data_IF_656793452506
#
_entry.id   IF_656793452506
#
_cell.length_a   1.000
_cell.length_b   1.000
_cell.length_c   1.000
_cell.angle_alpha   90.00
_cell.angle_beta   90.00
_cell.angle_gamma   90.00
#
_symmetry.space_group_name_H-M   'P 1'
#
loop_
_entity.id
_entity.type
_entity.pdbx_description
1 polymer ?
#
# COMPACT_ATOMS: atom_id res chain seq x y z
N UNK A 1 -36.03 1.27 -48.97
CA UNK A 1 -36.52 1.54 -47.66
C UNK A 1 -36.44 0.68 -46.31
N UNK A 2 -35.77 1.28 -45.96
CA UNK A 2 -34.76 0.55 -44.37
C UNK A 2 -36.18 1.28 -43.29
N UNK A 3 -37.11 -0.13 -43.26
CA UNK A 3 -37.77 -0.46 -42.37
C UNK A 3 -37.05 -0.50 -40.96
N UNK A 4 -37.05 0.43 -39.62
CA UNK A 4 -36.59 -0.07 -38.42
C UNK A 4 -37.66 -0.99 -37.85
N UNK A 5 -38.16 -1.90 -37.09
CA UNK A 5 -38.84 -2.52 -36.47
C UNK A 5 -37.79 -2.05 -34.66
N UNK A 6 -39.48 -1.48 -33.99
CA UNK A 6 -38.53 -1.14 -32.61
C UNK A 6 -39.05 -2.18 -31.63
N UNK A 7 -38.51 -3.14 -31.52
CA UNK A 7 -38.61 -4.27 -30.59
C UNK A 7 -38.43 -4.00 -28.58
N UNK A 8 -39.90 -3.87 -28.29
CA UNK A 8 -40.26 -3.39 -26.66
C UNK A 8 -40.55 -4.73 -26.06
N UNK A 9 -39.11 -5.42 -26.11
CA UNK A 9 -39.36 -6.44 -25.26
C UNK A 9 -39.47 -6.34 -23.69
N UNK A 10 -40.73 -6.41 -23.15
CA UNK A 10 -40.95 -6.02 -21.69
C UNK A 10 -40.96 -8.05 -20.91
N UNK A 11 -39.43 -7.98 -20.46
CA UNK A 11 -39.03 -9.34 -19.97
C UNK A 11 -40.23 -9.02 -18.05
N UNK A 12 -41.02 -9.47 -18.50
CA UNK A 12 -42.21 -9.84 -16.75
C UNK A 12 -41.60 -10.98 -16.53
N UNK A 13 -40.15 -11.05 -15.93
CA UNK A 13 -40.08 -12.27 -15.08
C UNK A 13 -41.10 -12.80 -13.77
N UNK A 14 -42.12 -12.75 -14.05
CA UNK A 14 -43.25 -13.51 -13.02
C UNK A 14 -42.19 -14.53 -12.30
N UNK A 15 -41.96 -14.33 -11.08
CA UNK A 15 -41.87 -14.74 -9.53
C UNK A 15 -43.41 -15.38 -9.62
N UNK A 16 -43.62 -16.76 -10.22
CA UNK A 16 -44.76 -17.39 -9.52
C UNK A 16 -44.93 -18.58 -9.50
N UNK A 17 -44.80 -19.22 -8.22
CA UNK A 17 -44.96 -20.58 -7.47
C UNK A 17 -45.06 -22.18 -8.70
N UNK A 18 -44.48 -22.52 -8.13
CA UNK A 18 -44.58 -24.32 -8.64
C UNK A 18 -43.25 -24.51 -9.35
N UNK A 19 -43.22 -25.62 -8.59
CA UNK A 19 -41.57 -26.80 -8.76
C UNK A 19 -41.43 -27.29 -10.33
N UNK A 20 -40.26 -27.09 -10.92
CA UNK A 20 -39.07 -27.82 -11.67
C UNK A 20 -37.89 -27.68 -11.45
N UNK A 21 -37.52 -28.60 -11.35
CA UNK A 21 -35.84 -28.41 -10.90
C UNK A 21 -34.83 -28.57 -11.99
N UNK A 22 -33.59 -28.40 -12.03
CA UNK A 22 -32.38 -28.85 -12.45
C UNK A 22 -31.00 -28.56 -11.59
N UNK A 23 -30.77 -29.37 -11.10
CA UNK A 23 -29.33 -29.63 -10.35
C UNK A 23 -28.03 -30.11 -10.82
N UNK A 24 -26.58 -29.34 -11.63
CA UNK A 24 -25.75 -29.65 -10.21
C UNK A 24 -24.51 -28.91 -10.72
N UNK A 25 -23.92 -28.50 -9.78
CA UNK A 25 -22.12 -28.31 -8.89
C UNK A 25 -21.55 -28.64 -9.95
N UNK A 26 -20.03 -27.83 -8.97
CA UNK A 26 -18.63 -27.46 -9.34
C UNK A 26 -18.13 -26.40 -8.62
N UNK A 27 -17.22 -26.33 -7.93
CA UNK A 27 -16.30 -25.33 -7.30
C UNK A 27 -14.96 -24.82 -8.07
N UNK A 28 -15.04 -23.54 -7.82
CA UNK A 28 -13.48 -22.88 -7.80
C UNK A 28 -13.89 -21.22 -8.07
N UNK A 29 -12.86 -20.47 -7.46
CA UNK A 29 -13.04 -18.83 -6.91
C UNK A 29 -12.34 -18.28 -8.22
N UNK A 30 -13.15 -16.92 -8.39
CA UNK A 30 -12.56 -15.90 -8.60
C UNK A 30 -12.98 -14.54 -8.70
N UNK A 31 -13.34 -13.52 -8.20
CA UNK A 31 -13.37 -12.22 -8.62
C UNK A 31 -14.87 -11.26 -8.76
N UNK A 32 -15.72 -11.16 -7.71
CA UNK A 32 -16.42 -10.25 -7.34
C UNK A 32 -17.23 -9.02 -9.26
N UNK A 33 -18.11 -7.92 -8.07
CA UNK A 33 -19.59 -8.54 -8.28
C UNK A 33 -20.11 -7.60 -8.76
N UNK A 34 -21.29 -7.94 -9.73
CA UNK A 34 -22.72 -7.49 -9.68
C UNK A 34 -23.50 -8.64 -10.36
N UNK A 35 -23.56 -9.82 -9.46
CA UNK A 35 -24.53 -11.14 -10.07
C UNK A 35 -25.86 -10.25 -9.82
N UNK A 36 -26.55 -10.63 -11.37
CA UNK A 36 -27.77 -10.35 -11.18
C UNK A 36 -28.18 -12.25 -11.07
N UNK A 37 -29.25 -12.69 -10.33
CA UNK A 37 -29.87 -14.12 -10.41
C UNK A 37 -29.20 -14.88 -11.53
N UNK A 38 -28.76 -15.42 -11.47
CA UNK A 38 -28.47 -16.17 -13.16
C UNK A 38 -27.17 -16.80 -12.88
N UNK A 39 -27.70 -18.62 -12.61
CA UNK A 39 -26.69 -19.28 -12.86
C UNK A 39 -24.90 -18.72 -13.81
N UNK A 40 -24.20 -18.88 -13.27
CA UNK A 40 -22.60 -18.84 -13.64
C UNK A 40 -22.13 -20.05 -13.41
N UNK A 41 -21.86 -20.67 -14.57
CA UNK A 41 -20.75 -22.02 -14.70
C UNK A 41 -19.72 -21.70 -15.45
N UNK A 42 -18.36 -21.91 -15.11
CA UNK A 42 -17.34 -21.57 -15.69
C UNK A 42 -17.13 -22.64 -17.13
N UNK A 43 -17.08 -22.48 -18.19
CA UNK A 43 -17.06 -22.49 -19.39
C UNK A 43 -17.39 -20.99 -19.80
N UNK A 44 -16.79 -20.46 -20.98
CA UNK A 44 -17.21 -19.22 -21.17
C UNK A 44 -18.33 -19.38 -22.20
N UNK A 45 -18.93 -20.26 -22.52
CA UNK A 45 -19.57 -20.61 -23.58
C UNK A 45 -21.17 -21.02 -22.72
N UNK A 46 -22.27 -20.10 -22.74
CA UNK A 46 -23.42 -19.90 -21.56
C UNK A 46 -24.52 -20.39 -22.56
N UNK A 47 -24.90 -21.78 -22.61
CA UNK A 47 -26.26 -22.26 -23.26
C UNK A 47 -27.44 -21.46 -22.75
N UNK A 48 -28.72 -20.50 -23.43
CA UNK A 48 -29.57 -20.23 -22.81
C UNK A 48 -30.81 -20.23 -23.48
N UNK A 49 -31.30 -21.27 -22.71
CA UNK A 49 -32.91 -20.96 -23.35
C UNK A 49 -33.96 -20.55 -23.46
N UNK A 50 -34.03 -19.22 -24.50
CA UNK A 50 -34.96 -18.17 -24.08
C UNK A 50 -36.41 -18.92 -25.02
N UNK A 51 -37.79 -18.70 -24.54
CA UNK A 51 -38.97 -18.37 -25.39
C UNK A 51 -39.58 -16.89 -25.72
N UNK A 52 -39.14 -16.43 -26.75
CA UNK A 52 -39.67 -15.18 -27.79
C UNK A 52 -40.87 -15.29 -28.19
N UNK A 53 -41.37 -14.07 -28.20
CA UNK A 53 -43.48 -14.02 -28.45
C UNK A 53 -42.60 -12.81 -29.19
N UNK A 54 -43.01 -12.61 -30.61
CA UNK A 54 -42.97 -11.55 -32.04
C UNK A 54 -44.12 -11.62 -32.37
N UNK A 55 -45.03 -10.70 -32.32
CA UNK A 55 -46.00 -10.03 -33.27
C UNK A 55 -45.35 -9.86 -34.85
N UNK A 56 -45.86 -10.38 -35.52
CA UNK A 56 -45.74 -10.12 -36.89
C UNK A 56 -47.09 -8.73 -37.38
N UNK A 57 -46.32 -8.02 -38.62
CA UNK A 57 -47.62 -7.52 -39.39
C UNK A 57 -48.75 -8.12 -39.42
N UNK A 58 -50.07 -8.05 -38.81
CA UNK A 58 -51.47 -8.30 -38.60
C UNK A 58 -52.36 -9.13 -37.15
N UNK A 59 -50.79 -8.80 -36.23
CA UNK A 59 -51.29 -9.20 -34.98
C UNK A 59 -51.26 -10.57 -34.70
N UNK A 60 -50.69 -11.46 -35.38
CA UNK A 60 -50.86 -12.78 -34.88
C UNK A 60 -49.46 -13.28 -34.16
N UNK A 61 -50.16 -14.10 -32.80
CA UNK A 61 -48.79 -13.74 -31.76
C UNK A 61 -47.73 -15.20 -32.81
N UNK A 62 -46.46 -14.81 -32.52
CA UNK A 62 -45.78 -15.85 -32.88
C UNK A 62 -44.65 -16.32 -31.85
N UNK A 63 -45.10 -17.54 -31.63
CA UNK A 63 -44.05 -18.31 -30.41
C UNK A 63 -43.20 -18.74 -31.46
N UNK A 64 -41.96 -18.10 -30.84
CA UNK A 64 -40.05 -18.58 -31.20
C UNK A 64 -39.51 -19.54 -30.57
N UNK A 65 -39.87 -20.20 -29.79
CA UNK A 65 -38.14 -20.88 -28.98
C UNK A 65 -37.19 -20.70 -29.82
N UNK A 66 -36.07 -20.16 -28.88
CA UNK A 66 -34.82 -19.99 -29.50
C UNK A 66 -33.82 -20.43 -28.71
N UNK A 67 -33.06 -20.97 -28.91
CA UNK A 67 -31.95 -21.75 -28.72
C UNK A 67 -31.07 -20.61 -28.72
N UNK A 68 -30.18 -19.86 -27.87
CA UNK A 68 -28.59 -19.24 -28.00
C UNK A 68 -27.64 -19.15 -27.22
N UNK A 69 -26.58 -19.57 -27.73
CA UNK A 69 -25.61 -19.39 -26.84
C UNK A 69 -25.05 -17.82 -26.97
N UNK A 70 -24.55 -17.88 -25.74
CA UNK A 70 -23.86 -16.38 -25.01
C UNK A 70 -22.59 -16.53 -24.77
N UNK A 71 -21.57 -15.80 -25.75
CA UNK A 71 -20.02 -15.40 -25.55
C UNK A 71 -20.06 -14.22 -24.94
N UNK A 72 -19.36 -14.00 -23.83
CA UNK A 72 -19.34 -12.49 -23.33
C UNK A 72 -17.67 -12.51 -22.70
N UNK A 73 -17.03 -11.44 -22.78
CA UNK A 73 -15.86 -11.22 -23.10
C UNK A 73 -16.37 -9.88 -21.73
N UNK A 74 -15.46 -10.06 -20.44
CA UNK A 74 -15.94 -8.66 -19.53
C UNK A 74 -14.30 -7.87 -19.62
N UNK A 75 -14.78 -6.44 -20.25
CA UNK A 75 -13.15 -5.73 -20.61
C UNK A 75 -13.21 -4.33 -19.17
N UNK A 76 -13.68 -4.05 -18.76
CA UNK A 76 -13.99 -3.54 -17.41
C UNK A 76 -14.77 -4.25 -16.27
N UNK A 77 -14.77 -3.06 -15.36
CA UNK A 77 -15.31 -3.36 -13.98
C UNK A 77 -17.50 -2.97 -14.33
N UNK A 78 -17.43 -1.82 -15.40
CA UNK A 78 -18.75 -1.68 -16.06
C UNK A 78 -18.73 -1.76 -17.07
N UNK A 79 -18.08 -2.71 -18.54
CA UNK A 79 -18.55 -3.12 -19.69
C UNK A 79 -18.02 -4.27 -19.97
N UNK A 80 -18.56 -4.71 -21.10
CA UNK A 80 -18.48 -6.22 -21.77
C UNK A 80 -18.94 -6.46 -22.76
N UNK A 81 -18.74 -7.24 -23.76
CA UNK A 81 -18.99 -7.36 -24.92
C UNK A 81 -19.30 -8.65 -24.96
N UNK A 82 -20.79 -9.14 -25.63
CA UNK A 82 -21.43 -10.09 -25.66
C UNK A 82 -21.90 -10.36 -27.22
N UNK A 83 -21.06 -11.94 -27.80
CA UNK A 83 -21.49 -12.57 -29.23
C UNK A 83 -22.54 -13.46 -28.48
N UNK A 84 -23.87 -13.61 -29.11
CA UNK A 84 -25.02 -14.26 -28.99
C UNK A 84 -25.22 -14.93 -30.46
N UNK A 85 -25.14 -16.22 -30.49
CA UNK A 85 -25.25 -17.09 -31.56
C UNK A 85 -26.43 -18.37 -31.02
N UNK A 86 -27.42 -17.88 -32.30
CA UNK A 86 -28.34 -19.15 -31.94
C UNK A 86 -29.46 -18.62 -33.08
N UNK A 87 -30.48 -20.05 -32.61
CA UNK A 87 -31.23 -20.32 -33.53
C UNK A 87 -33.14 -20.59 -33.15
N UNK A 88 -33.78 -20.90 -33.95
CA UNK A 88 -34.80 -21.06 -33.60
C UNK A 88 -35.89 -21.10 -34.50
N UNK A 89 -36.98 -21.96 -34.25
CA UNK A 89 -37.94 -22.12 -35.03
C UNK A 89 -39.42 -21.51 -34.97
N UNK A 90 -39.91 -20.47 -35.95
CA UNK A 90 -41.08 -19.52 -35.89
C UNK A 90 -42.47 -20.76 -35.84
N UNK A 91 -43.31 -20.50 -35.25
CA UNK A 91 -44.65 -21.45 -35.36
C UNK A 91 -45.62 -20.46 -36.12
N UNK A 92 -45.65 -20.70 -37.15
CA UNK A 92 -46.66 -19.73 -37.95
C UNK A 92 -47.88 -20.86 -38.07
N UNK A 93 -49.49 -20.77 -38.28
CA UNK A 93 -50.61 -21.17 -37.90
C UNK A 93 -50.50 -22.27 -39.28
N UNK A 94 -49.75 -22.16 -40.54
CA UNK A 94 -49.20 -23.64 -41.27
C UNK A 94 -47.88 -23.55 -41.59
N UNK A 95 -46.96 -23.04 -41.45
CA UNK A 95 -45.06 -22.82 -41.76
C UNK A 95 -44.81 -23.22 -40.83
N UNK A 96 -43.99 -24.04 -40.26
CA UNK A 96 -42.65 -24.28 -39.89
C UNK A 96 -41.46 -23.58 -40.63
N UNK A 97 -41.05 -22.60 -40.14
CA UNK A 97 -39.76 -22.08 -40.64
C UNK A 97 -38.35 -21.77 -39.43
N UNK A 98 -37.56 -22.73 -40.08
CA UNK A 98 -36.24 -21.91 -39.16
C UNK A 98 -35.77 -21.06 -39.15
N UNK A 99 -35.03 -20.21 -38.26
CA UNK A 99 -34.26 -19.26 -38.52
C UNK A 99 -32.70 -19.41 -37.17
N UNK A 100 -32.22 -18.30 -38.07
CA UNK A 100 -30.94 -18.36 -37.45
C UNK A 100 -30.37 -16.92 -37.35
N UNK A 101 -29.42 -16.09 -36.25
CA UNK A 101 -29.76 -15.62 -36.06
C UNK A 101 -28.20 -15.27 -35.40
N UNK A 102 -27.39 -14.45 -35.38
CA UNK A 102 -26.52 -13.67 -35.18
C UNK A 102 -25.98 -12.90 -34.65
N UNK A 103 -26.00 -11.95 -32.99
CA UNK A 103 -25.69 -10.88 -32.84
C UNK A 103 -24.45 -10.44 -32.10
N UNK A 104 -23.99 -9.33 -32.21
CA UNK A 104 -23.18 -8.71 -31.28
C UNK A 104 -23.30 -7.73 -30.51
N UNK A 105 -22.78 -7.37 -29.74
CA UNK A 105 -23.32 -5.92 -28.71
C UNK A 105 -22.37 -5.74 -27.71
N UNK A 106 -23.16 -5.23 -26.85
CA UNK A 106 -22.16 -4.72 -25.61
C UNK A 106 -23.02 -4.20 -24.25
N UNK A 107 -23.08 -4.64 -23.19
CA UNK A 107 -23.71 -4.03 -22.24
C UNK A 107 -22.30 -2.85 -21.09
N UNK A 108 -23.54 -2.20 -20.73
CA UNK A 108 -22.69 -1.32 -19.83
C UNK A 108 -23.86 -0.82 -18.83
N UNK A 109 -22.74 -0.90 -17.64
CA UNK A 109 -23.91 -0.38 -16.03
C UNK A 109 -23.29 0.94 -15.98
N UNK A 110 -24.33 1.53 -16.54
CA UNK A 110 -25.07 3.10 -16.10
C UNK A 110 -24.95 3.50 -14.35
N UNK A 111 -25.39 2.40 -13.98
CA UNK A 111 -25.52 2.41 -12.54
C UNK A 111 -25.36 0.92 -12.10
N UNK A 112 -25.21 0.00 -10.32
CA UNK A 112 -25.57 -0.89 -10.34
C UNK A 112 -26.92 -1.79 -10.21
N UNK A 113 -27.47 -0.14 -10.87
CA UNK A 113 -29.29 -0.68 -10.71
C UNK A 113 -29.68 -0.92 -12.82
N UNK A 114 -28.99 -0.11 -13.59
CA UNK A 114 -28.98 0.22 -14.34
C UNK A 114 -28.12 -0.60 -15.75
N UNK A 115 -28.62 -1.53 -16.28
CA UNK A 115 -27.64 -2.13 -17.21
C UNK A 115 -27.57 -1.33 -18.94
N UNK A 116 -27.04 -0.67 -19.77
CA UNK A 116 -27.89 -0.49 -21.24
C UNK A 116 -26.46 -1.74 -21.48
N UNK A 117 -27.87 -2.32 -22.52
CA UNK A 117 -27.79 -3.13 -23.73
C UNK A 117 -27.83 -2.60 -25.33
N UNK A 118 -26.42 -2.76 -25.73
CA UNK A 118 -26.56 -2.63 -27.45
C UNK A 118 -26.73 -3.81 -28.14
N UNK A 119 -27.60 -4.70 -29.26
CA UNK A 119 -27.04 -5.30 -30.03
C UNK A 119 -27.04 -4.80 -30.92
N UNK A 120 -26.39 -5.53 -32.30
CA UNK A 120 -26.82 -5.39 -33.33
C UNK A 120 -26.49 -6.93 -34.03
N UNK A 121 -28.14 -7.49 -34.67
CA UNK A 121 -28.30 -8.56 -35.27
C UNK A 121 -28.09 -8.98 -36.55
N UNK A 122 -27.63 -9.95 -37.28
CA UNK A 122 -28.55 -10.75 -38.61
C UNK A 122 -29.21 -12.11 -38.10
N UNK A 123 -30.78 -11.62 -38.63
CA UNK A 123 -31.33 -12.89 -38.92
C UNK A 123 -31.81 -13.28 -39.77
N UNK A 124 -31.63 -14.52 -40.13
CA UNK A 124 -32.12 -15.30 -41.17
C UNK A 124 -33.43 -16.54 -41.25
N UNK A 125 -34.16 -16.04 -42.29
CA UNK A 125 -35.34 -17.92 -42.26
C UNK A 125 -35.27 -18.41 -43.25
N UNK A 126 -35.12 -19.46 -43.11
CA UNK A 126 -35.12 -20.56 -44.25
C UNK A 126 -33.76 -20.39 -44.78
N UNK A 127 -33.29 -21.42 -45.25
CA UNK A 127 -32.34 -21.79 -46.57
C UNK A 127 -32.35 -21.07 -47.70
N UNK A 128 -33.61 -19.86 -47.92
CA UNK A 128 -34.35 -19.68 -49.53
C UNK A 128 -33.34 -17.89 -49.41
N UNK A 129 -33.04 -17.49 -50.35
CA UNK A 129 -32.53 -16.12 -50.60
C UNK A 129 -32.64 -14.66 -50.31
N UNK A 130 -34.07 -15.22 -49.72
CA UNK A 130 -35.02 -13.88 -49.73
C UNK A 130 -35.26 -12.92 -48.33
N UNK A 131 -34.63 -13.99 -47.48
CA UNK A 131 -35.05 -14.12 -45.84
C UNK A 131 -34.28 -12.95 -44.68
N UNK A 132 -32.92 -12.41 -45.50
CA UNK A 132 -32.45 -12.14 -44.43
C UNK A 132 -32.65 -10.76 -44.17
N UNK A 133 -32.50 -10.02 -42.43
CA UNK A 133 -33.03 -9.01 -41.86
C UNK A 133 -31.93 -8.95 -40.84
N UNK A 134 -32.20 -7.69 -40.74
CA UNK A 134 -30.80 -6.84 -40.23
C UNK A 134 -31.87 -6.11 -38.85
N UNK A 135 -30.93 -5.72 -37.82
CA UNK A 135 -31.94 -5.54 -36.54
C UNK A 135 -30.64 -4.66 -35.44
N UNK A 136 -31.35 -3.39 -35.24
CA UNK A 136 -30.27 -2.92 -33.72
C UNK A 136 -31.77 -3.05 -32.83
N UNK A 137 -30.93 -3.58 -31.42
CA UNK A 137 -31.86 -3.27 -30.18
C UNK A 137 -31.04 -2.72 -29.27
N UNK A 138 -31.93 -1.96 -28.89
CA UNK A 138 -31.06 -1.20 -27.56
C UNK A 138 -32.43 -1.43 -26.27
N UNK A 139 -31.73 -2.25 -25.28
CA UNK A 139 -32.55 -2.56 -24.46
C UNK A 139 -31.86 -1.72 -23.04
N UNK A 140 -32.51 -1.53 -21.96
CA UNK A 140 -32.35 -0.88 -20.74
C UNK A 140 -32.89 -1.80 -19.87
N UNK A 141 -32.24 -2.93 -18.95
CA UNK A 141 -32.66 -3.29 -17.82
C UNK A 141 -32.20 -2.66 -16.48
N UNK A 142 -33.54 -2.82 -15.78
CA UNK A 142 -33.42 -2.30 -14.56
C UNK A 142 -33.64 -3.09 -13.25
N UNK A 143 -32.60 -3.90 -12.63
CA UNK A 143 -32.35 -4.69 -11.78
C UNK A 143 -33.11 -4.02 -10.27
N UNK A 144 -34.19 -4.03 -10.49
CA UNK A 144 -34.93 -3.90 -8.98
C UNK A 144 -34.41 -4.86 -8.11
N UNK A 145 -33.57 -4.03 -7.02
CA UNK A 145 -33.12 -4.86 -5.56
C UNK A 145 -31.92 -5.08 -4.79
N UNK A 146 -30.98 -3.98 -5.71
CA UNK A 146 -29.51 -3.40 -5.63
C UNK A 146 -29.91 -2.22 -3.99
N UNK A 147 -29.48 -2.48 -3.53
CA UNK A 147 -28.67 -1.54 -1.79
C UNK A 147 -27.37 -1.93 -1.46
N UNK A 148 -27.07 -0.10 -1.66
CA UNK A 148 -25.55 -0.09 -1.38
C UNK A 148 -25.46 1.54 -1.07
N UNK A 149 -25.52 1.28 0.87
CA UNK A 149 -25.79 2.39 1.72
C UNK A 149 -25.04 3.12 1.42
N UNK A 150 -23.64 2.68 1.79
CA UNK A 150 -22.27 3.61 1.95
C UNK A 150 -21.46 3.80 0.26
N UNK A 151 -21.93 3.14 -0.80
CA UNK A 151 -22.08 3.57 -2.24
C UNK A 151 -20.20 3.02 -2.10
N UNK A 152 -19.96 2.01 -1.59
CA UNK A 152 -18.73 1.77 -2.08
C UNK A 152 -18.21 0.64 -3.07
N UNK A 153 -20.10 0.58 -4.26
CA UNK A 153 -19.74 -0.71 -4.97
C UNK A 153 -19.80 -2.22 -4.26
N UNK A 154 -20.07 -2.26 -3.10
CA UNK A 154 -20.31 -3.76 -2.55
C UNK A 154 -21.87 -3.21 -1.90
N UNK A 155 -22.91 -4.58 -2.38
CA UNK A 155 -24.31 -5.10 -2.03
C UNK A 155 -24.26 -4.81 -0.24
N UNK A 156 -25.20 -4.03 0.51
CA UNK A 156 -25.70 -4.05 1.95
C UNK A 156 -25.47 -5.46 2.45
N UNK A 157 -26.19 -6.71 1.37
CA UNK A 157 -26.27 -7.94 2.00
C UNK A 157 -25.25 -8.62 2.03
N UNK A 158 -23.64 -8.41 1.06
CA UNK A 158 -22.14 -9.00 0.96
C UNK A 158 -21.42 -7.60 1.71
N UNK A 159 -21.41 -6.76 2.21
CA UNK A 159 -20.77 -6.28 2.37
C UNK A 159 -20.66 -6.15 4.19
N UNK A 160 -19.32 -6.28 4.38
CA UNK A 160 -19.51 -6.45 6.00
C UNK A 160 -18.80 -5.19 7.03
N UNK A 161 -18.26 -4.44 6.05
CA UNK A 161 -17.97 -2.96 6.60
C UNK A 161 -19.04 -2.07 6.06
N UNK A 162 -20.35 -1.87 6.57
CA UNK A 162 -21.31 -0.96 6.22
C UNK A 162 -20.99 0.45 5.82
N UNK A 163 -19.65 0.58 6.18
CA UNK A 163 -19.66 2.71 6.44
C UNK A 163 -18.01 3.19 5.93
N UNK A 164 -17.93 2.36 4.56
CA UNK A 164 -16.48 2.49 3.88
C UNK A 164 -16.63 4.13 3.57
N UNK A 165 -15.37 4.46 3.87
CA UNK A 165 -15.64 6.19 3.25
C UNK A 165 -15.38 6.11 1.96
N UNK A 166 -16.36 7.53 1.29
CA UNK A 166 -16.43 6.95 -0.16
C UNK A 166 -14.95 7.48 -0.75
N UNK A 167 -14.77 6.70 -1.69
CA UNK A 167 -13.51 6.86 -2.52
C UNK A 167 -12.16 5.62 -2.38
N UNK A 168 -12.33 5.58 -1.20
CA UNK A 168 -11.34 3.85 -0.79
C UNK A 168 -11.66 2.87 -1.65
N UNK A 169 -10.17 2.30 -2.31
CA UNK A 169 -10.40 1.03 -2.26
C UNK A 169 -10.95 -0.10 -1.04
N UNK A 170 -11.74 -0.42 -1.58
CA UNK A 170 -12.34 -1.47 -0.90
C UNK A 170 -11.84 -3.26 -1.20
N UNK A 171 -12.10 -4.06 -0.70
CA UNK A 171 -11.67 -4.81 -0.87
C UNK A 171 -13.16 -5.91 -1.05
N UNK A 172 -13.55 -7.96 -1.44
CA UNK A 172 -14.51 -8.42 -1.72
C UNK A 172 -15.70 -8.08 -1.04
N UNK A 173 -15.36 -7.61 0.60
CA UNK A 173 -16.23 -7.84 1.37
C UNK A 173 -16.94 -6.44 1.91
N UNK A 174 -16.76 -5.42 1.35
CA UNK A 174 -16.83 -4.16 1.25
C UNK A 174 -15.68 -2.89 2.23
N UNK A 175 -14.92 -3.54 2.71
CA UNK A 175 -13.68 -3.37 3.62
C UNK A 175 -12.91 -2.74 3.32
N UNK A 176 -12.74 -0.89 3.48
CA UNK A 176 -11.69 -0.67 3.10
C UNK A 176 -10.25 -0.68 3.60
N UNK A 177 -9.14 -0.81 2.23
CA UNK A 177 -7.41 -1.40 2.95
C UNK A 177 -7.18 0.09 2.98
N UNK A 178 -5.95 -0.20 3.72
CA UNK A 178 -4.64 0.16 4.12
C UNK A 178 -3.35 0.09 4.36
N UNK A 179 -2.32 0.15 3.11
CA UNK A 179 -1.49 -0.88 2.74
C UNK A 179 -0.79 -0.40 3.70
N UNK A 180 -0.19 1.14 3.77
CA UNK A 180 0.89 1.22 4.83
C UNK A 180 0.29 1.38 6.00
N UNK A 181 -0.97 1.00 6.20
CA UNK A 181 -1.59 1.40 8.07
C UNK A 181 -0.77 2.62 8.97
N UNK A 182 -1.68 3.93 7.63
CA UNK A 182 -0.95 5.30 8.27
C UNK A 182 -2.43 5.19 8.52
N UNK A 183 -3.64 4.94 8.56
CA UNK A 183 -4.66 5.63 9.58
C UNK A 183 -5.38 6.10 7.91
N UNK A 184 -5.00 6.21 6.55
CA UNK A 184 -5.84 6.60 5.71
C UNK A 184 -6.07 5.72 4.64
N UNK A 185 -7.42 5.52 4.05
CA UNK A 185 -7.47 4.40 3.53
C UNK A 185 -6.37 4.67 1.86
N UNK A 186 -6.63 3.56 1.34
CA UNK A 186 -5.97 3.75 -0.21
C UNK A 186 -6.72 4.33 -0.83
N UNK A 187 -7.01 4.62 -1.65
CA UNK A 187 -7.81 5.43 -2.47
C UNK A 187 -8.34 6.85 -2.41
N UNK A 188 -8.16 7.16 -1.00
CA UNK A 188 -8.15 8.94 -0.37
C UNK A 188 -6.98 9.32 0.06
N UNK A 189 -5.87 8.10 0.48
CA UNK A 189 -4.39 8.67 0.80
C UNK A 189 -3.90 9.41 -1.20
N UNK A 190 -3.25 9.94 -0.27
CA UNK A 190 -2.42 10.74 -1.41
C UNK A 190 -0.79 10.72 -1.38
N UNK A 191 -0.26 10.10 -0.09
CA UNK A 191 1.07 9.35 0.24
C UNK A 191 1.45 8.22 0.15
N UNK A 192 1.18 7.31 -0.46
CA UNK A 192 1.43 5.61 -0.42
C UNK A 192 2.67 5.60 0.05
N UNK A 193 2.68 4.89 0.63
CA UNK A 193 3.83 3.82 1.65
C UNK A 193 4.87 4.86 2.56
N UNK A 194 3.64 5.73 3.36
CA UNK A 194 4.24 6.21 4.47
C UNK A 194 5.17 5.33 5.86
N UNK A 195 6.12 5.94 6.20
CA UNK A 195 6.61 5.39 7.36
C UNK A 195 5.80 4.56 8.16
N UNK A 196 5.93 3.24 8.82
CA UNK A 196 5.51 2.78 10.13
C UNK A 196 5.43 3.95 11.39
N UNK A 197 4.60 4.42 12.06
CA UNK A 197 4.56 5.08 13.33
C UNK A 197 4.89 7.08 12.90
N UNK A 198 5.13 6.82 11.45
CA UNK A 198 5.32 8.67 11.31
C UNK A 198 3.55 8.93 11.33
N UNK A 199 3.96 10.62 11.92
CA UNK A 199 2.53 10.99 12.14
C UNK A 199 2.03 11.91 10.74
N UNK A 200 0.91 11.52 10.48
CA UNK A 200 0.50 11.70 9.03
C UNK A 200 -0.94 12.71 9.28
N UNK A 201 -1.34 13.55 8.22
CA UNK A 201 -2.17 14.71 8.46
C UNK A 201 -3.15 13.95 7.64
N UNK A 202 -4.64 14.56 7.65
CA UNK A 202 -5.52 13.86 7.12
C UNK A 202 -5.72 13.32 5.56
N UNK A 203 -4.65 13.42 4.60
CA UNK A 203 -4.41 13.02 3.65
C UNK A 203 -3.17 11.89 3.41
N UNK A 204 -2.84 11.59 4.57
CA UNK A 204 -2.00 10.37 4.66
C UNK A 204 -0.28 10.68 4.21
N UNK A 205 0.02 12.18 4.60
CA UNK A 205 1.03 12.95 4.13
C UNK A 205 1.92 13.15 5.39
N UNK A 206 2.90 12.54 5.85
CA UNK A 206 4.01 13.18 6.59
C UNK A 206 4.25 14.19 6.47
N UNK A 207 4.80 15.05 7.64
CA UNK A 207 5.44 16.55 7.71
C UNK A 207 7.04 16.13 7.99
N UNK A 208 7.64 16.74 7.07
CA UNK A 208 9.58 16.82 7.92
C UNK A 208 9.50 18.32 7.75
N UNK A 209 9.91 18.20 9.25
CA UNK A 209 9.79 19.68 9.64
C UNK A 209 11.43 20.72 9.33
N UNK A 210 12.15 19.87 9.37
CA UNK A 210 13.46 20.70 10.04
C UNK A 210 14.27 20.16 8.17
N UNK A 211 13.34 19.32 7.24
CA UNK A 211 13.92 18.81 5.93
C UNK A 211 14.97 17.74 5.86
N UNK A 212 15.56 16.95 6.70
CA UNK A 212 16.30 16.44 6.87
C UNK A 212 16.55 14.90 6.25
N UNK A 213 15.19 14.74 5.40
CA UNK A 213 14.54 13.78 5.43
C UNK A 213 13.94 12.38 6.36
N UNK A 214 13.53 12.82 7.56
CA UNK A 214 13.08 11.80 8.62
C UNK A 214 11.72 13.00 8.62
N UNK A 215 10.99 11.63 8.56
CA UNK A 215 9.90 12.49 9.02
C UNK A 215 9.44 12.77 11.09
N UNK A 216 8.84 14.39 11.37
CA UNK A 216 8.53 14.14 12.55
C UNK A 216 7.93 13.10 13.82
N UNK A 217 7.43 12.22 13.37
CA UNK A 217 6.97 11.06 13.46
C UNK A 217 7.57 9.82 14.43
N UNK A 218 8.94 9.92 13.48
CA UNK A 218 10.17 9.33 13.65
C UNK A 218 11.42 9.71 14.07
N UNK A 219 11.31 10.94 13.80
CA UNK A 219 12.65 12.00 13.90
C UNK A 219 12.96 12.41 15.68
N UNK A 220 13.85 11.83 15.90
CA UNK A 220 14.27 12.00 17.62
C UNK A 220 15.14 13.07 17.61
N UNK A 221 15.46 13.95 16.63
CA UNK A 221 16.43 15.48 16.87
C UNK A 221 15.76 16.53 16.22
N UNK A 222 14.78 17.07 16.00
CA UNK A 222 13.46 17.60 15.62
C UNK A 222 14.04 18.77 15.28
N UNK A 223 15.15 19.49 14.66
CA UNK A 223 16.09 20.62 14.85
C UNK A 223 17.51 20.48 14.04
N UNK A 224 17.61 18.96 13.21
CA UNK A 224 18.35 18.90 12.44
C UNK A 224 18.85 20.21 11.29
N UNK A 225 19.86 20.65 11.15
CA UNK A 225 20.25 21.98 9.88
C UNK A 225 19.66 21.29 8.97
N UNK A 226 19.53 22.08 7.92
CA UNK A 226 19.01 21.60 6.54
C UNK A 226 20.48 21.21 5.74
N UNK A 227 20.81 20.04 5.43
CA UNK A 227 21.42 19.38 4.53
C UNK A 227 23.21 18.87 4.68
N UNK A 228 22.77 18.76 6.10
CA UNK A 228 24.08 17.45 7.13
C UNK A 228 23.43 16.15 6.87
N UNK A 229 24.16 15.17 7.07
CA UNK A 229 24.13 13.50 6.83
C UNK A 229 23.69 13.73 8.44
N UNK A 230 22.40 12.59 8.47
CA UNK A 230 21.32 12.37 9.52
C UNK A 230 21.43 10.63 9.87
N UNK A 231 20.94 10.20 10.65
CA UNK A 231 21.11 9.06 11.34
C UNK A 231 19.46 8.04 10.78
N UNK A 232 19.48 6.89 10.67
CA UNK A 232 17.61 6.29 10.48
C UNK A 232 16.92 7.03 11.37
N UNK A 233 17.36 7.56 12.65
CA UNK A 233 16.56 8.61 13.34
C UNK A 233 16.31 9.85 13.27
N UNK A 234 17.12 10.57 12.55
CA UNK A 234 17.02 11.86 12.26
C UNK A 234 17.96 12.93 12.92
N UNK A 235 19.04 12.04 13.38
CA UNK A 235 19.79 12.89 14.11
C UNK A 235 21.21 12.73 13.43
N UNK A 236 21.91 14.23 13.67
CA UNK A 236 23.40 13.89 13.23
C UNK A 236 24.55 12.96 12.96
N UNK A 237 24.84 12.64 12.57
CA UNK A 237 26.13 11.51 12.40
C UNK A 237 27.31 11.94 13.37
N UNK A 238 27.66 11.38 14.00
CA UNK A 238 28.86 11.56 14.97
C UNK A 238 29.46 10.31 14.56
N UNK A 239 30.94 10.26 13.92
CA UNK A 239 32.03 9.23 13.66
C UNK A 239 32.39 8.86 14.86
N UNK A 240 33.39 9.50 15.44
CA UNK A 240 34.26 9.14 16.69
C UNK A 240 33.53 9.11 18.00
N UNK A 241 32.49 9.62 18.61
CA UNK A 241 31.29 9.19 19.65
C UNK A 241 31.74 10.02 20.80
N UNK A 242 32.43 10.86 20.56
CA UNK A 242 32.67 11.97 21.43
C UNK A 242 31.78 12.82 21.69
N UNK A 243 30.33 13.22 21.13
CA UNK A 243 29.49 13.75 21.75
C UNK A 243 29.41 15.40 20.70
N UNK A 244 30.28 15.25 19.86
CA UNK A 244 30.20 16.12 18.98
C UNK A 244 29.81 15.63 17.20
N UNK A 245 28.61 16.53 16.96
CA UNK A 245 28.29 15.57 15.70
C UNK A 245 29.58 15.97 14.35
N UNK A 246 30.29 15.15 13.32
CA UNK A 246 30.85 15.56 11.97
C UNK A 246 30.63 16.88 11.79
N UNK A 247 29.67 17.72 11.91
CA UNK A 247 29.62 18.88 10.98
C UNK A 247 30.34 20.30 11.90
N UNK A 248 30.00 20.04 13.18
CA UNK A 248 30.63 20.62 14.44
C UNK A 248 32.03 20.02 14.74
N UNK A 249 32.45 19.10 14.69
CA UNK A 249 33.65 18.50 15.11
C UNK A 249 34.49 18.89 13.93
N UNK A 250 36.06 19.43 14.68
CA UNK A 250 36.76 20.02 14.20
C UNK A 250 38.21 18.87 14.11
N UNK A 251 37.98 17.89 15.16
CA UNK A 251 38.89 16.80 15.62
C UNK A 251 38.26 15.28 15.43
N UNK A 252 37.81 14.95 13.94
CA UNK A 252 37.45 13.65 13.62
C UNK A 252 37.78 12.37 13.72
N UNK A 253 38.92 12.15 14.79
CA UNK A 253 39.47 11.10 15.76
C UNK A 253 39.63 11.26 16.81
N UNK A 254 38.93 11.93 17.80
CA UNK A 254 39.05 11.93 18.69
C UNK A 254 39.08 10.68 19.62
N UNK A 255 40.19 10.70 20.93
CA UNK A 255 40.51 8.81 21.34
C UNK A 255 38.45 8.79 22.17
N UNK A 256 37.97 7.61 22.62
CA UNK A 256 37.22 7.17 23.19
C UNK A 256 37.91 7.42 24.35
N UNK A 257 36.56 8.34 25.39
CA UNK A 257 36.93 8.74 27.17
C UNK A 257 37.93 10.02 27.02
N UNK A 258 38.76 10.53 26.05
CA UNK A 258 38.98 11.84 26.26
C UNK A 258 37.85 12.95 26.45
N UNK A 259 37.98 14.07 27.27
CA UNK A 259 37.35 15.22 27.32
C UNK A 259 37.47 15.80 26.46
N UNK A 260 36.60 16.56 25.65
CA UNK A 260 36.02 17.79 24.09
C UNK A 260 35.90 19.04 24.76
N UNK A 261 36.37 19.69 24.15
CA UNK A 261 35.30 21.14 23.67
C UNK A 261 34.66 21.63 22.85
N UNK A 262 33.65 22.67 23.04
CA UNK A 262 32.93 22.76 21.79
C UNK A 262 32.84 22.53 20.48
N UNK A 263 34.45 22.18 20.17
CA UNK A 263 34.20 21.98 18.64
C UNK A 263 35.14 20.27 18.49
N UNK A 264 34.98 19.68 19.55
CA UNK A 264 34.80 18.28 19.28
C UNK A 264 36.70 18.09 19.76
N UNK A 265 37.41 18.76 20.25
CA UNK A 265 38.72 18.56 20.30
C UNK A 265 38.96 18.32 21.46
N UNK A 266 40.23 17.61 21.78
CA UNK A 266 40.24 16.95 23.17
C UNK A 266 41.24 17.92 23.79
N UNK A 267 41.38 18.13 24.96
CA UNK A 267 42.41 19.28 25.55
C UNK A 267 43.49 18.22 26.73
N UNK A 268 45.12 18.76 26.86
CA UNK A 268 45.58 18.16 27.91
C UNK A 268 45.85 19.30 28.57
N UNK A 269 45.34 19.73 29.83
CA UNK A 269 45.71 20.69 30.54
C UNK A 269 46.72 21.28 30.92
N UNK A 270 47.98 19.95 31.75
CA UNK A 270 48.76 20.29 31.91
C UNK A 270 49.95 19.84 30.95
N UNK A 271 49.99 19.91 29.55
CA UNK A 271 50.73 19.47 29.04
C UNK A 271 51.76 18.23 29.04
N UNK A 272 51.37 17.34 29.54
CA UNK A 272 51.77 16.06 29.94
C UNK A 272 52.00 14.91 28.89
N UNK A 273 51.29 15.01 27.88
CA UNK A 273 50.93 14.20 26.72
C UNK A 273 49.78 13.12 26.78
N UNK A 274 48.97 13.23 28.38
CA UNK A 274 48.33 12.38 28.06
C UNK A 274 47.06 13.59 28.08
N UNK A 275 46.03 13.12 27.56
CA UNK A 275 44.24 14.01 27.62
C UNK A 275 43.59 13.67 28.85
N UNK A 276 42.86 14.90 28.93
CA UNK A 276 42.18 15.29 30.23
C UNK A 276 41.67 14.05 30.84
N UNK A 277 40.53 13.99 29.84
CA UNK A 277 39.56 12.36 29.79
C UNK A 277 40.11 11.06 30.71
N UNK A 278 41.56 11.07 30.00
CA UNK A 278 42.53 9.78 29.82
C UNK A 278 43.62 9.67 31.10
N UNK A 279 43.65 10.95 31.83
CA UNK A 279 44.54 11.33 32.71
C UNK A 279 44.12 11.02 34.10
N UNK A 280 44.92 10.57 34.86
CA UNK A 280 44.02 9.90 36.41
C UNK A 280 44.81 11.12 37.14
N UNK A 281 46.12 11.44 36.43
CA UNK A 281 46.95 12.68 37.53
C UNK A 281 46.91 14.03 37.06
N UNK A 282 45.67 14.98 36.76
CA UNK A 282 45.94 16.39 36.68
C UNK A 282 46.31 17.14 37.31
N UNK A 283 47.28 18.13 36.68
CA UNK A 283 48.61 18.89 37.00
C UNK A 283 49.74 18.38 37.59
N UNK A 284 50.46 16.73 36.22
CA UNK A 284 51.96 16.73 36.15
C UNK A 284 52.62 17.79 35.96
N UNK A 285 53.81 18.01 36.69
CA UNK A 285 54.65 18.95 36.13
C UNK A 285 55.24 18.58 34.56
N UNK A 286 55.68 19.66 33.77
CA UNK A 286 55.82 19.57 32.52
C UNK A 286 57.66 19.04 32.60
N UNK A 287 57.85 18.57 31.97
CA UNK A 287 59.47 17.97 31.52
C UNK A 287 59.59 16.56 32.67
N UNK A 288 58.73 16.02 33.42
CA UNK A 288 58.76 14.36 33.91
C UNK A 288 58.24 13.32 32.76
N UNK A 289 58.99 12.16 33.05
CA UNK A 289 58.22 11.14 32.04
C UNK A 289 57.47 10.12 32.59
N UNK A 290 56.05 10.86 32.27
CA UNK A 290 54.68 10.12 32.62
C UNK A 290 54.73 8.84 32.24
N UNK A 291 53.87 8.05 32.20
CA UNK A 291 52.87 6.80 32.36
C UNK A 291 51.93 7.18 31.37
N UNK A 292 51.11 5.79 31.35
CA UNK A 292 50.20 5.91 30.17
C UNK A 292 48.91 5.90 30.48
N UNK A 293 48.92 6.52 32.18
CA UNK A 293 47.86 7.69 33.08
C UNK A 293 47.92 8.70 33.40
N UNK A 294 49.39 9.39 32.47
CA UNK A 294 49.42 11.13 32.84
C UNK A 294 50.70 10.96 34.13
N UNK A 295 50.51 9.78 34.94
CA UNK A 295 51.30 9.85 36.36
C UNK A 295 52.70 10.19 36.40
N UNK A 296 53.38 11.25 36.99
CA UNK A 296 55.15 10.78 37.00
C UNK A 296 55.69 9.69 37.44
N UNK A 297 56.21 9.11 36.27
CA UNK A 297 57.36 7.77 36.62
C UNK A 297 58.22 8.01 37.35
N UNK A 298 58.17 8.42 39.19
CA UNK A 298 59.53 8.47 39.78
C UNK A 298 60.38 7.47 39.39
N UNK A 299 61.85 7.63 39.41
CA UNK A 299 62.55 6.79 38.68
C UNK A 299 62.64 6.04 40.38
N UNK A 300 63.22 4.76 40.23
CA UNK A 300 63.36 3.55 41.45
C UNK A 300 64.60 5.26 42.26
N UNK A 301 64.70 5.95 43.33
CA UNK A 301 65.37 6.24 43.50
C UNK A 301 66.61 4.95 44.52
N UNK A 302 67.67 5.30 43.78
CA UNK A 302 68.33 3.84 44.24
C UNK A 302 68.93 4.05 45.98
N UNK A 303 68.38 3.77 46.16
CA UNK A 303 68.12 2.90 48.00
C UNK A 303 69.50 3.89 48.39
N UNK A 304 70.52 3.82 47.91
CA UNK A 304 71.83 3.93 48.19
C UNK A 304 71.89 5.85 48.19
N UNK A 305 71.56 6.68 47.70
CA UNK A 305 71.34 8.07 47.69
C UNK A 305 70.58 8.48 48.43
N UNK A 306 69.18 8.30 49.02
CA UNK A 306 68.31 8.22 49.97
C UNK A 306 69.23 7.93 51.35
N UNK A 307 70.17 6.92 51.55
CA UNK A 307 70.32 6.17 52.93
C UNK A 307 71.62 7.29 53.12
N UNK A 308 72.33 7.90 52.18
CA UNK A 308 73.38 8.51 51.99
C UNK A 308 73.51 9.82 52.06
N UNK A 309 72.33 10.57 52.24
CA UNK A 309 71.82 12.12 52.27
C UNK A 309 71.03 11.80 53.73
N UNK A 310 70.42 10.98 53.94
CA UNK A 310 69.50 10.91 55.29
C UNK A 310 71.51 10.37 56.63
N UNK A 311 71.86 9.59 55.92
CA UNK A 311 73.27 9.60 57.16
C UNK A 311 74.33 10.99 57.10
N UNK A 312 74.21 11.73 55.74
CA UNK A 312 75.13 12.73 56.25
C UNK A 312 74.76 14.13 56.59
N UNK A 313 72.99 14.15 56.79
CA UNK A 313 72.45 14.68 57.60
C UNK A 313 72.45 14.50 59.17
N UNK A 314 72.30 13.40 59.42
CA UNK A 314 72.38 13.02 60.76
C UNK A 314 73.67 12.95 61.56
N UNK A 315 74.30 13.30 60.68
CA UNK A 315 76.39 13.51 60.80
C UNK A 315 76.51 14.49 61.24
N UNK A 316 75.76 15.54 60.46
CA UNK A 316 75.61 17.01 60.52
C UNK A 316 75.04 17.73 61.35
N UNK A 317 74.08 17.08 61.81
CA UNK A 317 73.36 17.52 62.88
C UNK A 317 74.27 16.97 63.89
N UNK A 318 74.77 15.85 64.47
CA UNK A 318 75.37 15.08 65.35
C UNK A 318 76.06 16.11 65.94
N UNK A 319 77.26 16.49 64.67
CA UNK A 319 78.06 17.17 65.12
C UNK A 319 78.14 18.73 65.18
N UNK A 320 76.53 19.53 64.67
CA UNK A 320 76.86 20.66 65.36
C UNK A 320 75.80 20.63 66.93
N UNK A 321 75.48 19.29 67.31
CA UNK A 321 75.07 19.37 68.44
C UNK A 321 76.04 19.54 69.80
N UNK A 322 77.32 18.28 69.34
CA UNK A 322 78.16 18.20 69.58
C UNK A 322 79.55 19.54 69.96
N UNK A 323 79.40 20.63 69.10
CA UNK A 323 79.97 21.84 68.88
C UNK A 323 78.97 22.70 70.01
N UNK A 324 77.37 22.69 70.28
CA UNK A 324 77.06 23.44 70.92
C UNK A 324 76.82 23.24 72.74
N UNK A 325 77.30 21.47 72.65
CA UNK A 325 77.66 21.09 74.19
C UNK A 325 78.88 21.34 74.28
N UNK A 326 80.13 22.19 73.84
CA UNK A 326 80.72 21.89 74.28
C UNK A 326 81.56 23.35 74.84
#
# INVERSE_FOLDING_TARGET
>A
MIRAFILLSLVISLLGAYDYFSVEAGAGVLESPCFALGVMFNSDSKLAFGAGVATAKNDELIAAPKILSRFKIIMTKRASTELDVGGGVFFRENDKKPFFEVSVGGSYLLTCAVVAKLAFGVATAGFESDGTKFGIALKLEAKLGFSDKDHDWVVDRLDRCPKTPKGALVDKNGCALDSDADGVFDGIDKCPNTPLAALVDSTGCPEDSDSDGVYDGVDRCPNTPKGINVDSVGCPVDSDHDGVPDYADSCSNTPSGAVVDLIGCPRDSDEDGVLDGLDQCPGTPTGFEVDRFGCPKIPPVEHEEIENLFRDNLELTASALNKLQR
#
